data_IF_570883371672
#
_entry.id   IF_570883371672
#
_cell.length_a   1.000
_cell.length_b   1.000
_cell.length_c   1.000
_cell.angle_alpha   90.00
_cell.angle_beta   90.00
_cell.angle_gamma   90.00
#
_symmetry.space_group_name_H-M   'P 1'
#
loop_
_entity.id
_entity.type
_entity.pdbx_description
1 polymer ?
#
# COMPACT_ATOMS: atom_id res chain seq x y z
N UNK A 1 -12.57 -20.66 -7.79
CA UNK A 1 -12.68 -19.29 -6.07
C UNK A 1 -13.42 -20.62 -5.87
N UNK A 2 -14.96 -20.59 -5.08
CA UNK A 2 -15.49 -21.36 -4.44
C UNK A 2 -15.07 -22.86 -4.53
N UNK A 3 -15.32 -23.03 -5.65
CA UNK A 3 -15.36 -24.84 -6.11
C UNK A 3 -13.67 -25.18 -5.46
N UNK A 4 -12.53 -24.48 -4.79
CA UNK A 4 -11.46 -24.56 -5.00
C UNK A 4 -11.15 -24.19 -3.52
N UNK A 5 -11.87 -23.59 -2.57
CA UNK A 5 -11.99 -23.12 -1.14
C UNK A 5 -10.89 -22.16 -1.18
N UNK A 6 -10.59 -21.11 -1.86
CA UNK A 6 -9.97 -20.18 -2.09
C UNK A 6 -10.29 -18.91 -1.61
N UNK A 7 -9.69 -18.02 -0.16
CA UNK A 7 -10.74 -16.71 -0.04
C UNK A 7 -10.45 -16.16 -0.77
N UNK A 8 -11.61 -15.12 -1.96
CA UNK A 8 -11.43 -13.78 -2.09
C UNK A 8 -12.43 -12.82 -1.62
N UNK A 9 -11.95 -11.97 -2.55
CA UNK A 9 -13.20 -10.52 -2.05
C UNK A 9 -14.21 -10.95 -3.21
N UNK A 10 -15.57 -10.81 -2.20
CA UNK A 10 -16.18 -10.69 -3.10
C UNK A 10 -17.23 -9.49 -3.50
N UNK A 11 -16.65 -8.41 -2.90
CA UNK A 11 -16.78 -7.41 -3.44
C UNK A 11 -15.56 -6.07 -3.41
N UNK A 12 -14.85 -5.80 -4.80
CA UNK A 12 -13.65 -5.03 -4.65
C UNK A 12 -14.56 -3.90 -5.27
N UNK A 13 -14.10 -2.91 -4.74
CA UNK A 13 -14.44 -1.62 -5.07
C UNK A 13 -13.44 -1.18 -5.85
N UNK A 14 -14.35 -0.50 -7.37
CA UNK A 14 -13.44 -0.26 -8.43
C UNK A 14 -12.63 1.39 -8.33
N UNK A 15 -11.77 1.56 -9.62
CA UNK A 15 -11.13 2.82 -9.00
C UNK A 15 -9.99 2.50 -7.41
N UNK A 16 -10.22 1.78 -7.39
CA UNK A 16 -9.09 1.28 -5.99
C UNK A 16 -7.92 0.71 -5.77
N UNK A 17 -6.83 1.73 -6.93
CA UNK A 17 -5.15 1.60 -6.48
C UNK A 17 -4.61 1.37 -5.48
N UNK A 18 -5.35 2.38 -4.65
CA UNK A 18 -4.69 2.51 -3.19
C UNK A 18 -4.90 1.30 -2.29
N UNK A 19 -5.71 0.30 -2.60
CA UNK A 19 -5.89 -0.66 -1.78
C UNK A 19 -5.43 -1.97 -1.84
N UNK A 20 -5.06 -1.66 -3.70
CA UNK A 20 -4.11 -2.71 -4.68
C UNK A 20 -2.62 -2.88 -4.01
N UNK A 21 -1.97 -4.15 -3.01
CA UNK A 21 -0.88 -4.09 -2.43
C UNK A 21 0.52 -4.09 -3.72
N UNK A 22 0.16 -4.51 -5.22
CA UNK A 22 0.67 -4.80 -6.29
C UNK A 22 0.93 -3.49 -6.60
N UNK A 23 0.36 -2.26 -6.42
CA UNK A 23 0.44 -1.16 -7.16
C UNK A 23 2.07 -0.66 -6.20
N UNK A 24 2.04 -1.40 -4.69
CA UNK A 24 3.68 -0.79 -4.42
C UNK A 24 4.90 -1.51 -5.07
N UNK A 25 4.41 -2.70 -5.51
CA UNK A 25 5.64 -3.63 -5.99
C UNK A 25 6.10 -2.77 -6.96
N UNK A 26 4.80 -2.52 -8.12
CA UNK A 26 5.19 -2.05 -9.47
C UNK A 26 5.77 -0.99 -9.46
N UNK A 27 5.30 -0.06 -8.49
CA UNK A 27 6.20 1.47 -8.10
C UNK A 27 7.65 0.93 -7.67
N UNK A 28 7.91 -0.02 -6.56
CA UNK A 28 9.21 -0.45 -5.87
C UNK A 28 9.94 -1.30 -7.56
N UNK A 29 9.83 -1.84 -8.71
CA UNK A 29 9.76 -2.35 -9.89
C UNK A 29 10.61 -1.18 -10.37
N UNK A 30 9.63 0.06 -10.79
CA UNK A 30 10.01 0.86 -11.61
C UNK A 30 11.11 2.13 -11.20
N UNK A 31 11.05 2.12 -9.66
CA UNK A 31 12.53 2.52 -9.13
C UNK A 31 13.64 2.02 -9.29
N UNK A 32 13.38 0.72 -9.10
CA UNK A 32 14.92 0.15 -9.54
C UNK A 32 15.16 0.08 -11.35
N UNK A 33 13.95 -0.54 -12.02
CA UNK A 33 14.80 -0.22 -13.42
C UNK A 33 15.08 0.74 -13.85
N UNK A 34 14.92 2.31 -13.73
CA UNK A 34 15.03 3.67 -13.51
C UNK A 34 16.41 3.68 -13.35
N UNK A 35 16.76 3.46 -12.31
CA UNK A 35 18.25 3.58 -12.13
C UNK A 35 19.18 3.12 -12.78
N UNK A 36 18.41 1.81 -13.74
CA UNK A 36 19.65 0.71 -14.79
C UNK A 36 19.68 1.66 -16.19
N UNK A 37 21.00 1.41 -16.57
CA UNK A 37 20.76 1.71 -18.25
C UNK A 37 20.40 0.61 -18.91
N UNK A 38 19.41 0.50 -19.54
CA UNK A 38 18.88 -0.90 -20.02
C UNK A 38 18.42 -0.33 -21.58
N UNK A 39 19.21 -0.75 -22.26
CA UNK A 39 19.40 -0.66 -23.98
C UNK A 39 18.62 -1.24 -24.78
N UNK A 40 18.35 -2.90 -24.10
CA UNK A 40 18.14 -4.11 -25.27
C UNK A 40 16.62 -4.21 -24.28
N UNK A 41 16.14 -5.28 -24.84
CA UNK A 41 14.84 -6.05 -24.29
C UNK A 41 15.28 -6.75 -23.44
N UNK A 42 16.88 -7.64 -24.03
CA UNK A 42 17.14 -8.43 -23.01
C UNK A 42 17.86 -8.69 -21.81
N UNK A 43 18.33 -6.83 -21.68
CA UNK A 43 18.61 -6.04 -20.38
C UNK A 43 17.50 -6.23 -19.17
N UNK A 44 16.35 -5.36 -20.22
CA UNK A 44 15.14 -5.25 -19.29
C UNK A 44 14.45 -7.08 -18.80
N UNK A 45 14.26 -7.47 -19.69
CA UNK A 45 13.98 -9.17 -19.02
C UNK A 45 14.88 -9.39 -18.06
N UNK A 46 16.36 -9.67 -17.95
CA UNK A 46 17.44 -9.61 -16.93
C UNK A 46 17.18 -9.12 -16.12
N UNK A 47 16.77 -7.53 -15.96
CA UNK A 47 16.59 -6.82 -14.65
C UNK A 47 14.97 -6.81 -14.06
N UNK A 48 14.40 -7.72 -15.29
CA UNK A 48 12.69 -8.01 -14.18
C UNK A 48 12.96 -9.11 -13.19
N UNK A 49 13.95 -10.02 -14.34
CA UNK A 49 14.45 -11.17 -12.97
C UNK A 49 14.94 -11.57 -12.03
N UNK A 50 15.86 -10.24 -12.22
CA UNK A 50 16.78 -9.79 -10.98
C UNK A 50 16.08 -9.13 -10.23
N UNK A 51 14.76 -8.19 -10.21
CA UNK A 51 14.23 -7.78 -9.59
C UNK A 51 13.12 -8.88 -8.69
N UNK A 52 12.47 -10.03 -9.60
CA UNK A 52 11.50 -10.59 -8.99
C UNK A 52 12.35 -12.00 -7.52
N UNK A 53 13.41 -12.19 -7.88
CA UNK A 53 14.22 -13.40 -7.38
C UNK A 53 15.10 -12.11 -6.48
N UNK A 54 15.76 -10.94 -6.38
CA UNK A 54 16.26 -10.29 -5.33
C UNK A 54 16.08 -9.29 -4.48
N UNK A 55 15.16 -8.52 -5.05
CA UNK A 55 14.96 -6.89 -4.68
C UNK A 55 13.11 -7.17 -4.16
N UNK A 56 12.26 -8.07 -4.83
CA UNK A 56 11.52 -8.09 -3.66
C UNK A 56 10.94 -10.04 -3.00
N UNK A 57 12.07 -9.29 -1.64
CA UNK A 57 11.70 -9.84 -0.35
C UNK A 57 10.71 -10.44 0.44
N UNK A 58 10.47 -11.31 1.51
CA UNK A 58 9.06 -11.16 1.82
C UNK A 58 8.69 -10.27 2.75
N UNK A 59 9.95 -9.54 3.47
CA UNK A 59 9.64 -8.22 4.39
C UNK A 59 9.17 -7.10 3.46
N UNK A 60 9.74 -7.14 2.22
CA UNK A 60 9.18 -6.24 1.09
C UNK A 60 7.54 -6.49 1.07
N UNK A 61 7.22 -7.58 0.63
CA UNK A 61 5.89 -8.04 0.27
C UNK A 61 4.93 -7.96 1.90
N UNK A 62 5.14 -8.15 3.34
CA UNK A 62 5.38 -7.98 4.36
C UNK A 62 4.63 -6.57 4.32
N UNK A 63 5.55 -5.59 4.05
CA UNK A 63 5.46 -4.04 4.56
C UNK A 63 4.42 -3.78 3.37
N UNK A 64 4.20 -4.09 2.22
CA UNK A 64 3.06 -3.66 1.49
C UNK A 64 1.85 -4.46 1.76
N UNK A 65 1.39 -5.45 2.40
CA UNK A 65 0.34 -6.02 2.93
C UNK A 65 -0.27 -5.48 4.35
N UNK A 66 0.67 -4.68 5.52
CA UNK A 66 0.62 -3.80 6.22
C UNK A 66 0.52 -2.87 5.99
N UNK A 67 0.42 -2.26 4.74
CA UNK A 67 0.39 -0.96 4.52
C UNK A 67 -0.98 -0.81 4.19
N UNK A 68 -1.89 -1.78 3.86
CA UNK A 68 -2.99 -1.74 3.91
C UNK A 68 -4.22 -1.66 5.07
N UNK A 69 -3.70 -2.64 5.90
CA UNK A 69 -3.82 -1.76 7.74
C UNK A 69 -3.80 -0.71 8.25
N UNK A 70 -2.93 0.45 7.50
CA UNK A 70 -2.94 2.14 7.68
C UNK A 70 -3.98 2.15 6.41
N UNK A 71 -4.32 2.11 5.22
CA UNK A 71 -4.38 3.01 4.04
C UNK A 71 -6.28 2.47 4.59
N UNK A 72 -6.69 1.12 5.06
CA UNK A 72 -8.26 1.12 5.09
C UNK A 72 -8.72 1.86 6.25
N UNK A 73 -8.36 2.08 7.13
CA UNK A 73 -9.12 3.04 7.97
C UNK A 73 -8.91 4.50 6.98
N UNK A 74 -7.86 5.00 6.32
CA UNK A 74 -7.82 6.19 5.77
C UNK A 74 -8.80 6.25 4.71
N UNK A 75 -9.21 5.48 4.25
CA UNK A 75 -10.51 5.29 3.13
C UNK A 75 -11.55 5.91 3.84
N UNK A 76 -12.23 5.16 4.95
CA UNK A 76 -13.34 5.18 5.95
C UNK A 76 -13.30 7.09 6.68
N UNK A 77 -12.16 7.55 6.56
CA UNK A 77 -11.99 9.08 7.26
C UNK A 77 -12.16 9.88 5.75
N UNK A 78 -11.51 9.87 4.74
CA UNK A 78 -11.71 10.36 3.48
C UNK A 78 -13.09 10.05 2.72
N UNK A 79 -14.37 9.44 3.38
CA UNK A 79 -15.23 9.23 2.87
C UNK A 79 -14.96 8.04 1.69
N UNK A 80 -14.30 7.15 0.92
CA UNK A 80 -14.08 6.75 -0.31
C UNK A 80 -13.49 7.53 -1.42
N UNK A 81 -13.09 8.67 -0.94
CA UNK A 81 -12.19 9.87 -1.76
C UNK A 81 -11.08 8.74 -1.89
N UNK A 82 -9.83 9.50 -3.13
CA UNK A 82 -8.82 9.20 -2.77
C UNK A 82 -7.65 8.93 -2.11
N UNK A 83 -7.52 8.44 -1.17
CA UNK A 83 -6.47 8.71 -0.07
C UNK A 83 -5.13 9.86 -0.16
N UNK A 84 -4.40 9.05 -1.66
CA UNK A 84 -3.10 10.05 -1.88
C UNK A 84 -2.65 10.07 -0.77
N UNK A 85 -1.72 11.23 -0.36
CA UNK A 85 -0.70 10.99 0.99
C UNK A 85 -1.35 10.97 1.99
N UNK A 86 -2.03 11.21 2.36
CA UNK A 86 -3.12 11.04 3.73
C UNK A 86 -2.70 10.60 4.71
N UNK A 87 -2.61 8.99 4.44
CA UNK A 87 -2.01 8.09 5.19
C UNK A 87 -0.77 8.57 5.52
N UNK A 88 0.14 9.10 4.91
CA UNK A 88 1.47 9.12 5.66
C UNK A 88 1.48 10.11 6.39
N UNK A 89 0.51 10.93 6.15
CA UNK A 89 0.13 12.49 6.89
C UNK A 89 -0.43 12.14 8.51
N UNK A 90 -0.96 11.35 8.35
CA UNK A 90 -1.60 11.02 9.78
C UNK A 90 -1.03 10.20 10.77
N UNK A 91 -0.61 9.31 9.77
CA UNK A 91 0.14 7.86 10.83
C UNK A 91 1.74 8.23 9.69
N UNK A 92 2.62 8.72 10.70
CA UNK A 92 4.06 9.38 9.99
C UNK A 92 4.99 8.11 10.44
N UNK A 93 4.50 6.50 11.27
CA UNK A 93 4.90 5.67 11.43
C UNK A 93 5.07 4.63 10.25
N UNK A 94 6.17 3.50 10.15
CA UNK A 94 5.62 2.50 9.32
C UNK A 94 4.95 1.35 9.51
N UNK A 95 4.47 1.27 8.66
CA UNK A 95 3.15 0.28 9.08
C UNK A 95 3.80 -1.36 9.34
N UNK A 96 4.63 -1.91 9.31
CA UNK A 96 5.39 -3.31 9.24
C UNK A 96 5.29 -3.89 10.30
N UNK A 97 4.90 -4.54 10.57
CA UNK A 97 4.64 -5.46 12.28
C UNK A 97 2.99 -4.76 12.87
N UNK A 98 2.59 -4.20 12.36
CA UNK A 98 1.47 -2.88 13.04
C UNK A 98 0.35 -3.45 12.70
N UNK A 99 -0.97 -4.28 13.37
CA UNK A 99 -2.15 -4.62 12.63
C UNK A 99 -2.76 -3.17 12.21
N UNK A 100 -4.19 -4.03 11.67
CA UNK A 100 -5.57 -2.91 12.34
C UNK A 100 -5.81 -2.19 13.08
N UNK A 101 -5.82 -3.37 14.35
CA UNK A 101 -6.37 -2.79 15.67
C UNK A 101 -5.39 -1.44 16.03
N UNK A 102 -3.81 -1.81 16.12
CA UNK A 102 -3.26 -0.52 16.15
C UNK A 102 -3.41 0.63 15.74
N UNK A 103 -4.01 0.84 13.93
CA UNK A 103 -4.18 2.20 13.90
C UNK A 103 -5.40 2.18 13.91
N UNK A 104 -6.56 1.76 14.28
CA UNK A 104 -7.99 2.09 14.43
C UNK A 104 -7.51 2.40 16.41
N UNK A 105 -6.76 1.69 16.98
CA UNK A 105 -6.69 2.10 18.18
C UNK A 105 -6.18 3.72 18.32
N UNK A 106 -4.75 4.28 17.25
CA UNK A 106 -4.61 5.25 16.82
C UNK A 106 -5.55 6.66 16.33
N UNK A 107 -6.89 6.00 16.02
CA UNK A 107 -7.78 7.36 15.19
C UNK A 107 -8.81 7.01 16.75
N UNK A 108 -8.38 6.86 17.72
CA UNK A 108 -9.35 7.18 19.07
C UNK A 108 -8.23 8.45 19.79
N UNK A 109 -7.28 8.90 19.40
CA UNK A 109 -6.41 9.70 20.16
C UNK A 109 -6.83 11.12 19.59
N UNK A 110 -6.94 12.10 21.17
CA UNK A 110 -7.71 13.34 20.32
C UNK A 110 -7.38 14.27 19.46
N UNK A 111 -5.89 14.66 20.02
CA UNK A 111 -4.73 14.72 18.88
C UNK A 111 -4.87 14.91 17.45
N UNK A 112 -4.79 13.14 16.79
CA UNK A 112 -4.63 12.66 15.68
C UNK A 112 -6.22 13.66 15.40
N UNK A 113 -7.28 12.77 15.74
CA UNK A 113 -8.97 13.46 15.63
C UNK A 113 -8.85 15.23 15.23
N UNK A 114 -7.67 15.74 16.00
CA UNK A 114 -8.17 17.01 16.05
C UNK A 114 -7.15 17.72 14.86
N UNK A 115 -5.96 16.60 14.59
CA UNK A 115 -5.38 17.08 13.42
C UNK A 115 -5.86 16.30 11.72
N UNK A 116 -6.75 15.30 11.74
CA UNK A 116 -7.54 14.82 11.20
C UNK A 116 -8.82 15.73 10.46
N UNK A 117 -9.02 16.79 11.22
CA UNK A 117 -10.42 17.99 10.96
C UNK A 117 -9.54 19.00 10.42
N UNK A 118 -8.80 19.11 10.77
CA UNK A 118 -7.45 19.66 9.76
C UNK A 118 -6.86 20.18 8.79
N UNK A 119 -6.78 19.02 8.22
CA UNK A 119 -6.47 18.17 7.21
C UNK A 119 -7.55 17.80 5.68
N UNK A 120 -8.32 17.25 6.41
CA UNK A 120 -9.68 17.22 5.66
C UNK A 120 -10.42 18.43 5.44
N UNK A 121 -10.36 18.69 3.76
CA UNK A 121 -11.11 19.96 3.22
C UNK A 121 -12.47 20.04 3.75
N UNK A 122 -13.18 21.03 3.79
CA UNK A 122 -14.52 21.57 3.95
C UNK A 122 -15.30 20.64 2.73
#
# INVERSE_FOLDING_TARGET
>A
MKSNNINWWECWPSESPDLNPIEMVWNMLKRRLAKKDLKTKEDLETALEDFWTTDLTVECCNRFIDHLYKVVPTVMIVQGRATADFPRKIFPERSLGKSIDYFNSKLKEPLLRQKIANLLPN
#
